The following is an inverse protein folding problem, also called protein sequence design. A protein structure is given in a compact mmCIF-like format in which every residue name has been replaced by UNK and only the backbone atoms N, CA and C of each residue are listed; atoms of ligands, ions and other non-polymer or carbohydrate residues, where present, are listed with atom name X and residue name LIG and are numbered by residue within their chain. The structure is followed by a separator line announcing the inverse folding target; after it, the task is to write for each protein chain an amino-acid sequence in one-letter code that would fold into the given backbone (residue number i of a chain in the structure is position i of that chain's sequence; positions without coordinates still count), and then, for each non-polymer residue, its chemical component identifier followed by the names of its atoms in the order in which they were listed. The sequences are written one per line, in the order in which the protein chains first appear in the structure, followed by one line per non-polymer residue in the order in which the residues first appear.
data_IF_592449791721
#
_entry.id   IF_592449791721
#
_cell.length_a   1.000
_cell.length_b   1.000
_cell.length_c   1.000
_cell.angle_alpha   90.00
_cell.angle_beta   90.00
_cell.angle_gamma   90.00
#
_symmetry.space_group_name_H-M   'P 1'
#
loop_
_entity.id
_entity.type
_entity.pdbx_description
1 polymer ?
#
# COMPACT_ATOMS: atom_id res chain seq x y z
N UNK A 1 37.20 -2.96 59.88
CA UNK A 1 37.84 -1.49 60.60
C UNK A 1 36.77 0.07 60.33
N UNK A 2 35.87 0.58 60.83
CA UNK A 2 35.87 1.90 61.57
C UNK A 2 35.58 2.69 60.26
N UNK A 3 34.12 3.49 59.96
CA UNK A 3 33.74 4.55 60.50
C UNK A 3 34.88 5.76 60.07
N UNK A 4 33.34 6.52 59.54
CA UNK A 4 32.55 7.69 60.13
C UNK A 4 31.89 8.39 59.26
N UNK A 5 30.89 8.65 59.40
CA UNK A 5 29.47 9.47 60.00
C UNK A 5 30.09 10.63 59.76
N UNK A 6 29.09 11.54 59.50
CA UNK A 6 28.63 13.02 59.37
C UNK A 6 28.19 13.95 57.97
N UNK A 7 27.73 14.51 57.84
CA UNK A 7 26.58 15.55 58.53
C UNK A 7 25.46 16.00 57.91
N UNK A 8 23.87 16.16 58.28
CA UNK A 8 23.24 16.73 58.06
C UNK A 8 22.82 18.39 57.91
N UNK A 9 22.87 18.71 56.79
CA UNK A 9 22.55 20.37 56.80
C UNK A 9 20.92 20.51 56.20
N UNK A 10 20.45 20.78 57.00
CA UNK A 10 18.97 21.32 57.28
C UNK A 10 19.17 22.96 55.88
N UNK A 11 18.93 23.02 55.10
CA UNK A 11 18.28 24.96 54.46
C UNK A 11 16.90 25.03 54.49
N UNK A 12 16.36 25.49 55.15
CA UNK A 12 14.84 26.00 55.32
C UNK A 12 14.71 26.96 53.79
N UNK A 13 13.20 26.37 53.43
CA UNK A 13 13.25 27.12 52.39
C UNK A 13 12.50 28.06 52.59
N UNK A 14 12.51 29.07 52.31
CA UNK A 14 11.92 30.81 52.13
C UNK A 14 10.77 30.57 50.96
N UNK A 15 9.65 30.53 51.35
CA UNK A 15 7.82 30.64 50.57
C UNK A 15 8.36 31.99 50.28
N UNK A 16 8.26 32.78 49.39
CA UNK A 16 7.55 34.25 49.08
C UNK A 16 6.25 34.08 48.59
N UNK A 17 5.02 34.67 48.82
CA UNK A 17 4.06 34.88 48.43
C UNK A 17 3.73 35.14 46.92
N UNK A 18 3.18 34.43 46.44
CA UNK A 18 2.39 34.29 44.80
C UNK A 18 1.57 35.59 44.86
N UNK A 19 1.65 36.83 44.50
CA UNK A 19 0.85 38.05 43.86
C UNK A 19 -0.71 37.46 43.06
N UNK A 20 -1.60 38.04 43.39
CA UNK A 20 -2.59 37.37 42.52
C UNK A 20 -2.91 37.81 40.60
N UNK A 21 -3.58 36.47 40.54
CA UNK A 21 -3.32 36.99 39.08
C UNK A 21 -4.40 37.71 38.66
N UNK A 22 -4.81 38.26 37.07
CA UNK A 22 -5.33 38.96 37.03
C UNK A 22 -6.69 38.15 36.42
N UNK A 23 -7.65 38.61 36.44
CA UNK A 23 -9.14 38.24 36.18
C UNK A 23 -9.36 37.91 34.87
N UNK A 24 -9.47 36.51 34.61
CA UNK A 24 -9.66 36.50 32.57
C UNK A 24 -11.36 36.61 32.49
N UNK A 25 -11.83 37.74 32.57
CA UNK A 25 -12.83 38.28 31.53
C UNK A 25 -13.60 36.95 30.83
N UNK A 26 -14.06 36.30 31.42
CA UNK A 26 -14.85 35.36 30.31
C UNK A 26 -15.83 36.10 29.83
N UNK A 27 -15.98 36.43 28.25
CA UNK A 27 -16.46 36.47 27.08
C UNK A 27 -17.45 35.70 26.70
N UNK A 28 -18.53 35.60 27.04
CA UNK A 28 -19.67 34.62 26.71
C UNK A 28 -19.83 34.56 25.23
N UNK A 29 -19.55 33.67 25.00
CA UNK A 29 -20.04 33.55 23.23
C UNK A 29 -21.75 33.39 23.33
N UNK A 30 -22.07 34.40 22.97
CA UNK A 30 -23.51 34.34 22.82
C UNK A 30 -23.65 32.67 21.47
N UNK A 31 -24.34 32.01 21.75
CA UNK A 31 -24.56 31.07 20.54
C UNK A 31 -25.85 31.99 19.58
N UNK A 32 -25.62 32.26 18.32
CA UNK A 32 -27.20 32.38 17.85
C UNK A 32 -27.32 30.98 17.45
N UNK A 33 -28.80 31.25 17.34
CA UNK A 33 -29.42 29.76 17.26
C UNK A 33 -28.91 29.38 15.61
N UNK A 34 -29.68 28.08 15.08
CA UNK A 34 -29.14 27.76 14.08
C UNK A 34 -29.82 28.41 13.13
N UNK A 35 -29.47 29.40 12.06
CA UNK A 35 -30.64 29.34 10.69
C UNK A 35 -30.98 28.14 10.10
N UNK A 36 -32.20 28.02 10.26
CA UNK A 36 -33.37 27.09 9.59
C UNK A 36 -32.28 26.50 7.91
N UNK A 37 -31.86 25.87 7.76
CA UNK A 37 -31.58 25.40 6.55
C UNK A 37 -32.72 25.91 5.38
N UNK A 38 -33.02 25.93 4.68
CA UNK A 38 -33.76 25.85 3.76
C UNK A 38 -33.66 24.80 3.12
N UNK A 39 -34.53 23.89 3.28
CA UNK A 39 -34.40 22.79 2.15
C UNK A 39 -34.87 23.07 0.85
N UNK A 40 -34.12 23.27 -0.20
CA UNK A 40 -34.19 22.84 -1.20
C UNK A 40 -33.07 23.23 -1.82
N UNK A 41 -32.30 22.20 -2.39
CA UNK A 41 -31.69 22.44 -4.03
C UNK A 41 -31.01 20.90 -3.60
N UNK A 42 -31.42 19.64 -3.81
CA UNK A 42 -30.56 18.75 -3.92
C UNK A 42 -29.67 18.75 -5.21
N UNK A 43 -28.53 19.76 -5.14
CA UNK A 43 -27.88 19.41 -6.66
C UNK A 43 -27.70 18.16 -7.00
N UNK A 44 -28.13 18.31 -8.29
CA UNK A 44 -28.08 17.06 -9.23
C UNK A 44 -26.95 16.10 -8.94
N UNK A 45 -26.97 15.16 -8.30
CA UNK A 45 -25.83 14.08 -8.41
C UNK A 45 -25.24 13.60 -9.56
N UNK A 46 -24.21 14.14 -9.64
CA UNK A 46 -23.22 14.06 -11.09
C UNK A 46 -23.07 13.08 -11.10
N UNK A 47 -23.67 12.57 -12.72
CA UNK A 47 -23.19 11.10 -12.85
C UNK A 47 -22.20 10.87 -12.78
N UNK A 48 -21.99 9.50 -12.48
CA UNK A 48 -20.43 8.86 -12.81
C UNK A 48 -19.92 9.22 -14.03
N UNK A 49 -20.45 9.19 -14.95
CA UNK A 49 -19.89 9.55 -16.51
C UNK A 49 -19.43 11.38 -16.54
N UNK A 50 -19.93 11.90 -16.06
CA UNK A 50 -19.84 13.59 -15.92
C UNK A 50 -18.24 14.21 -15.03
N UNK A 51 -18.25 12.84 -13.80
CA UNK A 51 -17.18 13.21 -12.50
C UNK A 51 -16.16 12.13 -13.28
N UNK A 52 -16.04 11.43 -14.12
CA UNK A 52 -15.11 11.08 -14.55
C UNK A 52 -14.69 11.77 -16.09
N UNK A 53 -15.49 12.00 -16.75
CA UNK A 53 -15.05 13.18 -17.49
C UNK A 53 -14.29 14.36 -17.08
N UNK A 54 -14.80 14.71 -16.06
CA UNK A 54 -13.87 16.10 -15.35
C UNK A 54 -12.66 15.50 -14.39
N UNK A 55 -12.53 14.33 -14.28
CA UNK A 55 -11.25 13.96 -13.59
C UNK A 55 -10.50 13.66 -14.79
N UNK A 56 -10.36 13.34 -15.53
CA UNK A 56 -9.76 13.13 -17.07
C UNK A 56 -9.27 14.38 -17.18
N UNK A 57 -10.28 15.29 -17.89
CA UNK A 57 -9.41 16.87 -18.03
C UNK A 57 -9.26 17.28 -17.37
N UNK A 58 -9.22 17.33 -16.12
CA UNK A 58 -8.38 17.69 -14.76
C UNK A 58 -6.80 17.31 -14.95
N UNK A 59 -6.40 16.16 -14.77
CA UNK A 59 -5.29 15.40 -15.74
C UNK A 59 -4.75 15.79 -16.82
N UNK A 60 -5.54 15.75 -17.55
CA UNK A 60 -4.85 15.72 -19.10
C UNK A 60 -4.31 17.45 -18.67
N UNK A 61 -5.06 18.41 -18.59
CA UNK A 61 -4.90 19.67 -18.56
C UNK A 61 -3.53 20.09 -17.71
N UNK A 62 -3.19 19.21 -16.13
CA UNK A 62 -2.12 19.49 -15.62
C UNK A 62 -0.78 18.36 -16.33
N UNK A 63 -0.88 17.89 -17.04
CA UNK A 63 0.09 17.27 -17.75
C UNK A 63 0.83 15.94 -16.94
N UNK A 64 1.64 15.31 -17.00
CA UNK A 64 2.43 14.16 -16.56
C UNK A 64 3.03 14.79 -15.36
N UNK A 65 3.38 14.25 -13.90
CA UNK A 65 3.53 14.47 -12.86
C UNK A 65 4.87 13.67 -12.98
N UNK A 66 6.00 14.04 -12.65
CA UNK A 66 7.17 13.91 -12.61
C UNK A 66 8.11 13.97 -11.10
N UNK A 67 9.21 13.17 -10.81
CA UNK A 67 9.71 13.01 -9.64
C UNK A 67 11.42 12.73 -10.30
N UNK A 68 12.23 12.99 -9.13
CA UNK A 68 13.58 12.13 -9.44
C UNK A 68 13.55 11.38 -7.59
N UNK A 69 14.05 10.32 -7.93
CA UNK A 69 14.87 9.76 -6.31
C UNK A 69 15.53 8.84 -6.77
N UNK A 70 16.54 8.99 -5.67
CA UNK A 70 17.74 7.84 -6.08
C UNK A 70 17.22 6.45 -5.23
N UNK A 71 18.08 5.64 -5.55
CA UNK A 71 17.52 4.22 -4.65
C UNK A 71 18.56 3.93 -3.84
N UNK A 72 17.73 3.73 -2.88
CA UNK A 72 18.72 3.95 -1.53
C UNK A 72 18.51 2.60 -0.84
N UNK A 73 20.05 1.94 -1.01
CA UNK A 73 19.74 0.75 -0.11
C UNK A 73 19.66 0.40 0.87
N UNK A 74 19.69 0.82 2.12
CA UNK A 74 19.16 0.78 3.17
C UNK A 74 17.45 0.72 3.11
N UNK A 75 16.94 1.26 2.61
CA UNK A 75 15.04 1.39 2.09
C UNK A 75 15.01 0.02 1.16
N UNK A 76 16.22 0.20 0.76
CA UNK A 76 15.15 -1.72 0.03
C UNK A 76 15.83 -2.58 0.34
N UNK A 77 16.74 -2.57 2.12
CA UNK A 77 16.80 -3.31 2.58
C UNK A 77 15.66 -3.58 3.38
N UNK A 78 15.17 -2.76 4.18
CA UNK A 78 14.16 -2.72 4.77
C UNK A 78 12.80 -3.30 4.40
N UNK A 79 12.94 -3.08 2.79
CA UNK A 79 11.81 -3.42 2.36
C UNK A 79 11.62 -4.99 2.20
N UNK A 80 12.91 -5.60 1.72
CA UNK A 80 13.31 -6.89 1.78
C UNK A 80 13.13 -7.84 3.15
N UNK A 81 13.08 -7.42 4.39
CA UNK A 81 13.34 -7.66 5.40
C UNK A 81 11.76 -7.36 6.29
N UNK A 82 11.13 -6.66 5.47
CA UNK A 82 9.35 -6.08 5.64
C UNK A 82 8.82 -7.90 4.98
N UNK A 83 9.35 -8.35 3.73
CA UNK A 83 8.90 -9.12 2.90
C UNK A 83 9.38 -10.61 3.89
N UNK A 84 9.81 -10.45 4.74
CA UNK A 84 10.48 -12.33 5.38
C UNK A 84 11.35 -12.41 4.71
N UNK A 85 12.39 -11.27 3.40
CA UNK A 85 13.37 -12.15 3.04
C UNK A 85 14.71 -11.64 3.36
N UNK A 86 15.16 -12.47 4.44
CA UNK A 86 16.44 -12.00 4.93
C UNK A 86 17.93 -12.09 3.92
N UNK A 87 16.99 -12.80 2.93
CA UNK A 87 18.82 -12.76 1.75
C UNK A 87 17.68 -12.22 0.21
N UNK A 88 19.22 -11.73 -0.59
CA UNK A 88 18.48 -11.47 -1.75
C UNK A 88 17.70 -12.46 -2.81
N UNK A 89 18.92 -13.75 -2.90
CA UNK A 89 18.69 -14.02 -3.51
C UNK A 89 18.32 -16.10 -2.29
N UNK A 90 17.96 -17.04 -2.67
CA UNK A 90 17.95 -17.97 -2.07
C UNK A 90 20.10 -18.49 -2.46
N UNK A 91 20.40 -19.17 -1.16
CA UNK A 91 21.46 -19.25 -0.43
C UNK A 91 22.86 -17.92 -0.67
N UNK A 92 22.18 -16.77 -1.19
CA UNK A 92 23.24 -15.43 -1.19
C UNK A 92 23.19 -15.27 0.48
N UNK A 93 24.38 -14.55 0.58
CA UNK A 93 24.34 -14.50 1.90
C UNK A 93 23.24 -13.18 2.68
N UNK A 94 23.03 -13.38 4.08
CA UNK A 94 21.73 -12.78 5.15
C UNK A 94 22.39 -11.34 4.65
N UNK A 95 20.93 -9.96 4.86
CA UNK A 95 21.53 -8.66 5.11
C UNK A 95 22.26 -8.67 6.39
N UNK A 96 23.12 -7.89 6.25
CA UNK A 96 22.99 -7.37 8.23
C UNK A 96 21.82 -7.19 9.07
N UNK A 97 21.76 -7.07 10.28
CA UNK A 97 20.70 -6.29 10.79
C UNK A 97 21.41 -4.91 10.29
N UNK A 98 20.37 -4.50 10.01
CA UNK A 98 20.10 -2.79 9.69
C UNK A 98 20.57 -1.98 10.99
N UNK A 99 21.34 -1.11 10.73
CA UNK A 99 21.92 -0.19 12.40
C UNK A 99 20.91 0.44 12.73
N UNK A 100 20.84 0.64 14.05
CA UNK A 100 19.43 1.82 14.30
C UNK A 100 19.94 2.92 13.83
N UNK A 101 19.08 3.53 12.82
CA UNK A 101 18.32 5.19 11.63
C UNK A 101 20.04 6.36 12.85
N UNK A 102 20.81 6.68 12.05
CA UNK A 102 21.90 6.73 13.05
C UNK A 102 21.56 8.34 12.29
N UNK A 103 20.57 8.48 11.42
CA UNK A 103 20.50 9.89 10.53
C UNK A 103 19.51 10.01 10.48
N UNK A 104 18.32 11.58 10.81
CA UNK A 104 17.08 11.70 10.28
C UNK A 104 17.20 11.71 8.90
N UNK A 105 16.16 10.96 8.27
CA UNK A 105 15.28 10.82 6.61
C UNK A 105 15.91 12.25 6.30
N UNK A 106 17.00 12.43 5.03
CA UNK A 106 16.58 13.68 4.65
C UNK A 106 15.33 14.53 4.29
N UNK A 107 15.48 15.82 4.66
CA UNK A 107 13.40 16.86 5.01
C UNK A 107 13.42 16.84 3.27
N UNK A 108 13.46 16.41 2.15
CA UNK A 108 13.38 16.92 0.96
C UNK A 108 12.14 15.78 0.06
N UNK A 109 11.67 14.15 1.05
CA UNK A 109 10.26 14.19 0.67
C UNK A 109 9.37 14.99 1.13
N UNK A 110 9.24 16.15 0.06
CA UNK A 110 7.80 16.77 -0.05
C UNK A 110 6.73 16.21 0.06
N UNK A 111 6.13 15.49 1.00
CA UNK A 111 4.71 14.74 0.77
C UNK A 111 3.62 15.43 -0.26
N UNK A 112 4.33 16.41 -0.97
CA UNK A 112 3.08 17.25 -1.92
C UNK A 112 2.09 15.90 -2.80
N UNK A 113 2.67 14.97 -2.89
CA UNK A 113 1.70 14.53 -3.39
C UNK A 113 0.61 13.61 -2.73
N UNK A 114 -0.23 14.54 -2.01
CA UNK A 114 -1.56 13.54 -1.33
C UNK A 114 -1.94 12.42 -2.03
N UNK A 115 -1.95 11.32 -1.69
CA UNK A 115 -2.74 10.32 -1.97
C UNK A 115 -4.53 10.52 -2.82
N UNK A 116 -4.87 11.43 -2.55
CA UNK A 116 -6.35 12.29 -2.26
C UNK A 116 -5.88 13.02 -3.76
N UNK A 117 -4.87 13.43 -4.27
CA UNK A 117 -4.87 14.29 -5.37
C UNK A 117 -5.16 13.59 -6.68
N UNK A 118 -5.23 12.18 -6.82
CA UNK A 118 -5.92 11.39 -7.45
C UNK A 118 -7.10 10.58 -7.45
N UNK A 119 -7.58 11.32 -6.42
CA UNK A 119 -9.36 10.65 -6.52
C UNK A 119 -10.19 11.59 -7.33
N UNK A 120 -11.43 11.04 -7.65
CA UNK A 120 -12.46 11.71 -8.72
C UNK A 120 -12.96 12.73 -7.51
N UNK A 121 -14.00 13.14 -7.59
CA UNK A 121 -14.88 13.91 -6.42
C UNK A 121 -15.95 12.92 -6.22
N UNK A 122 -16.34 13.48 -4.78
CA UNK A 122 -17.47 12.78 -4.18
C UNK A 122 -18.86 12.87 -5.31
N UNK A 123 -19.21 11.42 -4.85
CA UNK A 123 -18.98 10.29 -4.01
C UNK A 123 -18.14 9.36 -4.08
N UNK A 124 -17.41 9.40 -5.33
CA UNK A 124 -16.42 8.17 -5.31
C UNK A 124 -15.42 8.18 -5.00
N UNK A 125 -15.00 8.14 -3.40
CA UNK A 125 -13.83 8.15 -2.76
C UNK A 125 -13.52 7.12 -2.25
N UNK A 126 -13.73 5.61 -2.40
CA UNK A 126 -13.27 4.19 -2.19
C UNK A 126 -12.31 3.63 -3.40
N UNK A 127 -11.17 4.08 -3.02
CA UNK A 127 -10.10 3.61 -4.11
C UNK A 127 -9.92 2.02 -3.67
N UNK A 128 -9.86 0.84 -4.81
CA UNK A 128 -9.56 0.00 -5.07
C UNK A 128 -8.06 -0.41 -5.93
N UNK A 129 -7.07 -1.19 -5.37
CA UNK A 129 -6.00 -1.47 -6.67
C UNK A 129 -6.99 -2.87 -7.62
N UNK A 130 -7.18 -2.87 -8.50
CA UNK A 130 -7.84 -3.65 -9.81
C UNK A 130 -7.01 -4.37 -10.49
N UNK A 131 -6.10 -4.13 -10.92
CA UNK A 131 -5.06 -4.77 -11.47
C UNK A 131 -4.86 -3.86 -12.66
N UNK A 132 -4.03 -4.91 -13.97
CA UNK A 132 -2.95 -3.82 -14.56
C UNK A 132 -1.70 -5.05 -15.19
N UNK A 133 -0.71 -4.03 -15.49
CA UNK A 133 0.55 -5.00 -16.19
C UNK A 133 1.58 -3.95 -15.77
N UNK A 134 2.96 -4.84 -15.69
CA UNK A 134 4.01 -4.27 -15.22
C UNK A 134 5.05 -4.56 -16.98
N UNK A 135 5.75 -3.90 -17.43
CA UNK A 135 6.71 -4.40 -18.57
C UNK A 135 8.34 -4.09 -17.83
N UNK A 136 8.89 -4.92 -18.20
CA UNK A 136 10.35 -4.27 -18.51
C UNK A 136 11.01 -4.48 -19.65
N UNK A 137 10.85 -3.23 -20.33
CA UNK A 137 11.36 -3.35 -21.84
C UNK A 137 12.99 -3.99 -22.03
N UNK A 138 13.24 -4.67 -23.44
CA UNK A 138 13.98 -4.73 -23.48
C UNK A 138 14.52 -3.81 -24.42
N UNK A 139 16.19 -3.32 -24.50
CA UNK A 139 17.20 -3.00 -25.13
C UNK A 139 17.16 -3.83 -26.37
N UNK A 140 18.03 -3.38 -27.19
CA UNK A 140 18.26 -3.43 -28.99
C UNK A 140 19.11 -4.78 -28.65
N UNK A 141 19.44 -5.08 -27.50
CA UNK A 141 20.63 -6.02 -27.25
C UNK A 141 20.10 -7.16 -26.44
N UNK A 142 18.45 -7.00 -26.66
CA UNK A 142 17.81 -8.40 -26.02
C UNK A 142 17.38 -7.91 -24.55
N UNK A 143 18.84 -7.20 -23.76
CA UNK A 143 18.67 -7.26 -22.38
C UNK A 143 17.89 -6.12 -21.76
N UNK A 144 17.44 -6.32 -20.52
CA UNK A 144 16.53 -5.60 -19.90
C UNK A 144 17.23 -4.27 -19.24
N UNK A 145 16.80 -3.00 -19.23
CA UNK A 145 17.43 -2.52 -18.44
C UNK A 145 17.89 -2.23 -16.84
N UNK A 146 18.45 -2.24 -16.10
CA UNK A 146 18.42 -2.72 -14.70
C UNK A 146 18.97 -1.62 -13.28
N UNK A 147 17.71 -1.13 -13.07
CA UNK A 147 17.62 -0.36 -11.59
C UNK A 147 18.93 -0.76 -11.25
N UNK A 148 19.94 0.37 -10.61
CA UNK A 148 20.93 -0.05 -9.34
C UNK A 148 21.09 0.77 -8.58
N UNK A 149 21.45 0.13 -6.71
CA UNK A 149 21.28 1.29 -6.09
C UNK A 149 22.33 2.19 -6.20
N UNK A 150 22.16 3.30 -5.33
CA UNK A 150 22.87 4.62 -5.88
C UNK A 150 22.44 5.56 -7.10
N UNK A 151 21.66 5.11 -8.09
CA UNK A 151 21.24 5.57 -9.08
C UNK A 151 19.75 6.43 -9.37
N UNK A 152 20.33 7.56 -9.70
CA UNK A 152 19.40 8.60 -9.35
C UNK A 152 17.82 7.72 -11.10
N UNK A 153 16.65 7.73 -10.57
CA UNK A 153 15.38 7.11 -10.95
C UNK A 153 14.93 8.01 -11.19
N UNK A 154 14.17 8.55 -12.26
CA UNK A 154 12.89 9.54 -12.81
C UNK A 154 11.66 8.54 -13.00
N UNK A 155 10.75 9.21 -12.53
CA UNK A 155 9.41 8.60 -12.44
C UNK A 155 8.67 9.86 -13.24
N UNK A 156 7.46 9.05 -13.96
CA UNK A 156 7.11 10.05 -15.18
C UNK A 156 5.32 9.38 -14.61
N UNK A 157 4.53 10.15 -14.17
CA UNK A 157 3.05 9.10 -13.72
C UNK A 157 1.93 10.15 -14.57
N UNK A 158 1.61 9.65 -15.36
CA UNK A 158 0.18 10.18 -16.41
C UNK A 158 -1.51 9.29 -16.13
N UNK A 159 -2.21 9.85 -15.87
CA UNK A 159 -3.80 9.30 -16.00
C UNK A 159 -4.14 8.78 -17.53
N UNK A 160 -3.90 8.14 -18.09
CA UNK A 160 -4.51 7.76 -19.69
C UNK A 160 -6.05 7.46 -20.09
N UNK A 161 -6.81 6.30 -18.69
CA UNK A 161 -8.33 7.02 -18.63
C UNK A 161 -9.12 7.13 -17.73
N UNK A 162 -10.30 7.66 -17.72
CA UNK A 162 -11.27 7.53 -16.46
C UNK A 162 -12.93 7.12 -16.76
N UNK A 163 -13.15 5.95 -16.80
CA UNK A 163 -14.14 5.06 -17.26
C UNK A 163 -15.45 4.98 -16.53
N UNK A 164 -16.71 5.56 -16.51
CA UNK A 164 -17.89 4.98 -15.63
C UNK A 164 -18.19 3.46 -16.13
N UNK A 165 -18.17 2.94 -15.41
CA UNK A 165 -18.71 1.48 -14.95
C UNK A 165 -19.62 1.41 -14.41
N UNK A 166 -20.64 0.16 -14.27
CA UNK A 166 -21.50 -0.55 -13.59
C UNK A 166 -21.18 -1.99 -13.55
N UNK A 167 -21.63 -2.39 -11.62
CA UNK A 167 -21.02 -3.49 -11.30
C UNK A 167 -22.43 -4.28 -11.51
N UNK A 168 -21.96 -5.26 -12.50
CA UNK A 168 -23.19 -5.96 -13.03
C UNK A 168 -24.19 -7.14 -11.90
N UNK A 169 -23.30 -7.24 -10.99
CA UNK A 169 -23.75 -7.97 -9.95
C UNK A 169 -24.96 -7.27 -8.99
N UNK A 170 -24.39 -5.59 -8.45
CA UNK A 170 -25.25 -4.97 -7.83
C UNK A 170 -26.10 -3.75 -8.54
N UNK A 171 -25.79 -3.79 -9.70
CA UNK A 171 -26.09 -2.33 -10.51
C UNK A 171 -25.58 -1.07 -9.98
N UNK A 172 -24.66 -0.90 -8.97
CA UNK A 172 -23.65 -0.25 -8.36
C UNK A 172 -22.74 0.42 -9.54
N UNK A 173 -22.89 1.86 -9.37
CA UNK A 173 -22.04 2.84 -10.42
C UNK A 173 -20.38 3.07 -10.04
N UNK A 174 -19.55 3.17 -10.81
CA UNK A 174 -17.82 2.77 -10.33
C UNK A 174 -16.81 3.74 -11.35
N UNK A 175 -16.03 4.70 -10.85
CA UNK A 175 -15.23 4.77 -11.97
C UNK A 175 -13.77 4.05 -11.97
N UNK A 176 -13.45 3.83 -13.36
CA UNK A 176 -12.25 2.78 -13.57
C UNK A 176 -10.97 3.91 -13.79
N UNK A 177 -10.12 4.09 -13.26
CA UNK A 177 -8.73 4.83 -13.64
C UNK A 177 -7.67 3.81 -14.03
N UNK A 178 -7.28 4.62 -15.15
CA UNK A 178 -6.09 3.90 -15.86
C UNK A 178 -4.47 4.92 -15.63
N UNK A 179 -3.83 4.50 -14.61
CA UNK A 179 -2.39 5.52 -15.16
C UNK A 179 -1.58 4.54 -15.40
N UNK A 180 -0.62 4.93 -16.00
CA UNK A 180 0.94 4.80 -16.17
C UNK A 180 1.94 5.40 -15.47
N UNK A 181 2.87 4.46 -15.06
CA UNK A 181 4.23 5.05 -14.33
C UNK A 181 5.66 4.29 -15.50
N UNK A 182 6.10 5.42 -15.37
CA UNK A 182 7.13 5.37 -16.35
C UNK A 182 8.31 5.32 -15.22
N UNK A 183 9.56 4.68 -15.06
CA UNK A 183 10.38 4.50 -14.48
C UNK A 183 12.03 4.43 -15.56
N UNK A 184 12.86 5.56 -15.33
CA UNK A 184 13.94 5.94 -16.03
C UNK A 184 14.87 5.85 -15.43
N UNK A 185 15.99 5.84 -15.89
CA UNK A 185 17.71 6.21 -15.85
C UNK A 185 18.47 6.76 -17.41
N UNK A 186 19.49 6.83 -16.69
CA UNK A 186 20.03 7.52 -18.02
C UNK A 186 20.43 6.38 -19.19
N UNK A 187 20.07 4.94 -18.86
CA UNK A 187 20.32 3.96 -19.97
C UNK A 187 18.55 4.08 -20.50
N UNK A 188 17.15 4.87 -19.99
CA UNK A 188 16.01 4.85 -20.79
C UNK A 188 15.70 4.17 -19.55
N UNK A 189 14.25 3.79 -20.90
CA UNK A 189 12.96 3.00 -19.44
C UNK A 189 13.28 1.84 -18.96
N UNK A 190 13.68 1.74 -17.44
CA UNK A 190 13.76 -0.01 -17.24
C UNK A 190 12.18 -0.63 -16.87
N UNK A 191 11.06 0.03 -16.33
CA UNK A 191 10.04 -0.05 -16.16
C UNK A 191 8.79 0.76 -16.44
N UNK A 192 8.00 -0.05 -16.75
CA UNK A 192 6.74 0.71 -17.55
C UNK A 192 5.56 -0.17 -16.82
N UNK A 193 4.90 0.29 -15.68
CA UNK A 193 3.88 0.05 -14.65
C UNK A 193 2.09 0.75 -14.97
N UNK A 194 1.72 -0.21 -16.09
CA UNK A 194 0.29 0.23 -15.98
C UNK A 194 -1.09 -0.31 -15.23
N UNK A 195 -1.49 0.34 -14.03
CA UNK A 195 -2.26 -0.03 -13.17
C UNK A 195 -3.71 0.42 -13.30
N UNK A 196 -4.74 -0.18 -12.79
CA UNK A 196 -6.20 -0.16 -12.88
C UNK A 196 -6.64 0.44 -11.22
N UNK A 197 -6.81 1.93 -10.88
CA UNK A 197 -7.62 2.03 -9.67
C UNK A 197 -9.65 1.46 -10.00
N UNK A 198 -10.20 1.49 -9.22
CA UNK A 198 -11.16 1.49 -9.20
C UNK A 198 -12.16 1.69 -7.97
N UNK A 199 -12.78 2.77 -8.00
CA UNK A 199 -13.78 4.40 -7.12
C UNK A 199 -15.11 3.52 -6.99
N UNK A 200 -14.69 3.51 -5.75
CA UNK A 200 -16.85 3.35 -5.94
C UNK A 200 -17.00 4.43 -4.72
N UNK A 201 -18.46 4.58 -4.68
CA UNK A 201 -19.19 5.39 -3.34
C UNK A 201 -18.81 4.95 -2.23
N UNK A 202 -18.58 6.44 -1.49
CA UNK A 202 -18.47 6.17 -0.01
C UNK A 202 -19.88 5.29 0.66
N UNK A 203 -19.38 4.36 1.47
CA UNK A 203 -20.37 3.37 2.52
C UNK A 203 -21.44 4.61 3.42
N UNK A 204 -22.71 4.58 2.60
CA UNK A 204 -23.64 5.73 3.79
C UNK A 204 -24.34 5.06 5.04
N UNK A 205 -24.22 3.38 4.79
CA UNK A 205 -24.15 3.27 6.30
C UNK A 205 -23.36 2.12 6.39
N UNK A 206 -22.76 1.78 7.76
CA UNK A 206 -21.92 1.12 8.58
C UNK A 206 -22.48 -0.16 8.06
N UNK A 207 -21.82 -1.41 7.33
CA UNK A 207 -22.23 -2.85 6.47
C UNK A 207 -23.10 -3.59 7.86
N UNK A 208 -24.26 -3.47 8.21
CA UNK A 208 -24.48 -4.52 9.48
C UNK A 208 -24.09 -6.01 9.35
N UNK A 209 -23.89 -6.34 8.46
CA UNK A 209 -23.57 -7.73 7.94
C UNK A 209 -21.87 -8.31 8.13
N UNK A 210 -21.37 -7.23 8.55
CA UNK A 210 -19.72 -8.09 9.43
C UNK A 210 -20.59 -8.18 10.75
N UNK A 211 -20.80 -9.35 10.98
CA UNK A 211 -21.12 -10.48 12.12
C UNK A 211 -20.29 -9.71 13.17
N UNK A 212 -20.98 -9.62 14.46
CA UNK A 212 -20.35 -8.91 15.56
C UNK A 212 -19.79 -10.08 16.47
N UNK A 213 -19.71 -10.83 15.89
CA UNK A 213 -18.65 -12.49 16.46
C UNK A 213 -17.09 -11.63 16.32
N UNK A 214 -16.64 -11.70 17.73
CA UNK A 214 -15.36 -11.33 17.89
C UNK A 214 -14.47 -12.41 16.61
N UNK A 215 -13.45 -11.45 16.26
CA UNK A 215 -12.41 -12.31 15.24
C UNK A 215 -12.10 -13.64 16.01
N UNK A 216 -12.54 -14.75 15.71
CA UNK A 216 -11.76 -16.11 16.57
C UNK A 216 -10.68 -15.70 16.84
N UNK A 217 -9.75 -16.00 17.61
CA UNK A 217 -8.81 -15.78 18.55
C UNK A 217 -7.69 -16.22 17.80
N UNK A 218 -7.04 -15.41 16.39
CA UNK A 218 -6.27 -15.57 15.62
C UNK A 218 -4.52 -15.58 16.61
N UNK A 219 -3.83 -16.44 16.27
CA UNK A 219 -2.80 -16.37 17.02
C UNK A 219 -1.99 -14.64 16.80
N UNK A 220 -2.49 -14.20 17.68
CA UNK A 220 -2.11 -12.27 17.32
C UNK A 220 -0.38 -12.35 16.95
N UNK A 221 0.13 -13.02 17.46
CA UNK A 221 2.12 -12.99 17.57
C UNK A 221 2.30 -14.08 17.56
N UNK A 222 2.17 -14.97 15.80
CA UNK A 222 2.96 -15.65 15.50
C UNK A 222 3.73 -14.67 13.96
N UNK A 223 4.82 -15.25 14.18
CA UNK A 223 5.77 -14.10 13.06
C UNK A 223 5.10 -14.53 11.85
N UNK A 224 5.69 -13.39 10.26
CA UNK A 224 4.63 -13.78 9.09
C UNK A 224 5.71 -14.91 8.99
N UNK A 225 5.21 -15.84 8.10
CA UNK A 225 5.29 -17.25 7.44
C UNK A 225 5.22 -17.12 6.01
N UNK A 226 5.88 -17.43 5.46
CA UNK A 226 6.31 -18.52 4.40
C UNK A 226 6.89 -19.61 3.92
N UNK A 227 6.27 -20.59 3.11
CA UNK A 227 6.69 -22.06 2.60
C UNK A 227 6.39 -22.83 1.25
N UNK A 228 7.26 -22.52 0.49
CA UNK A 228 7.71 -23.20 -0.34
C UNK A 228 7.15 -24.98 -0.59
N UNK A 229 6.23 -24.84 -1.76
CA UNK A 229 6.11 -26.84 -1.98
C UNK A 229 6.29 -27.01 -3.73
N UNK A 230 7.03 -27.56 -4.22
CA UNK A 230 6.90 -27.79 -5.83
C UNK A 230 6.73 -29.40 -5.83
N UNK A 231 5.44 -29.74 -7.03
CA UNK A 231 4.87 -30.76 -7.51
C UNK A 231 4.75 -30.58 -8.92
N UNK A 232 5.74 -31.24 -9.16
CA UNK A 232 5.93 -31.32 -10.78
C UNK A 232 6.44 -29.78 -11.67
N UNK A 233 5.91 -28.92 -12.55
CA UNK A 233 5.78 -28.08 -12.51
C UNK A 233 5.26 -26.87 -12.18
N UNK A 234 4.28 -27.50 -11.21
CA UNK A 234 3.72 -26.44 -9.99
C UNK A 234 4.14 -25.92 -8.72
N UNK A 235 4.67 -24.82 -8.55
CA UNK A 235 4.87 -23.94 -7.26
C UNK A 235 3.87 -23.50 -6.27
N UNK A 236 3.85 -23.74 -4.81
CA UNK A 236 3.32 -23.02 -4.33
C UNK A 236 3.86 -22.96 -3.20
N UNK A 237 3.64 -21.17 -2.85
CA UNK A 237 4.02 -21.12 -1.51
C UNK A 237 3.13 -20.42 -0.74
N UNK A 238 2.64 -21.29 0.46
CA UNK A 238 1.80 -20.65 1.52
C UNK A 238 1.96 -19.51 2.56
N UNK A 239 1.57 -18.33 2.74
CA UNK A 239 1.74 -17.48 3.52
C UNK A 239 1.33 -16.66 4.46
N UNK A 240 1.72 -16.24 5.03
CA UNK A 240 0.53 -14.89 6.28
C UNK A 240 1.54 -13.98 5.98
N UNK A 241 0.46 -12.74 6.35
CA UNK A 241 0.89 -11.44 6.35
C UNK A 241 0.24 -10.80 7.83
N UNK A 242 1.24 -10.52 8.52
CA UNK A 242 0.57 -9.95 10.11
C UNK A 242 0.48 -8.54 9.95
N UNK A 243 -0.32 -7.74 10.60
CA UNK A 243 -0.61 -6.70 11.24
C UNK A 243 0.87 -5.53 10.91
N UNK A 244 1.55 -5.93 11.43
CA UNK A 244 2.85 -5.31 11.55
C UNK A 244 3.86 -5.40 10.17
N UNK A 245 3.55 -6.63 9.45
CA UNK A 245 4.03 -6.70 7.52
C UNK A 245 3.28 -5.49 7.05
N UNK A 246 2.24 -5.19 7.33
CA UNK A 246 1.48 -4.11 6.50
C UNK A 246 1.31 -3.15 6.75
N UNK A 247 1.88 -2.81 8.22
CA UNK A 247 2.32 -1.25 9.01
C UNK A 247 3.72 -0.50 8.19
N UNK A 248 4.01 -1.49 8.22
CA UNK A 248 5.91 -1.81 7.46
C UNK A 248 5.76 -1.33 6.17
N UNK A 249 5.15 -2.09 5.47
CA UNK A 249 4.81 -2.08 4.04
C UNK A 249 4.01 -0.91 3.58
N UNK A 250 3.06 -0.25 4.61
CA UNK A 250 2.87 0.93 4.47
C UNK A 250 3.73 2.73 4.46
N UNK A 251 4.23 2.06 5.57
CA UNK A 251 5.56 3.35 5.69
C UNK A 251 6.53 3.27 4.80
N UNK A 252 6.94 1.94 4.52
CA UNK A 252 8.29 2.35 3.19
C UNK A 252 7.75 2.65 1.70
N UNK A 253 6.33 2.60 1.55
CA UNK A 253 5.89 2.84 0.63
C UNK A 253 4.75 4.19 0.21
N UNK A 254 4.66 4.61 1.85
CA UNK A 254 3.93 5.97 1.71
C UNK A 254 2.82 6.01 1.71
N UNK A 255 2.36 4.88 1.71
CA UNK A 255 0.92 4.49 1.26
C UNK A 255 -0.62 4.29 3.06
N UNK A 256 -0.52 5.67 2.86
CA UNK A 256 -1.86 6.38 3.88
C UNK A 256 -3.11 5.38 4.08
N UNK A 257 -3.11 4.87 3.12
CA UNK A 257 -4.67 4.39 3.35
C UNK A 257 -4.95 3.55 4.65
N UNK A 258 -5.69 3.60 5.08
CA UNK A 258 -6.12 3.34 6.68
C UNK A 258 -6.39 2.15 6.51
N UNK A 259 -7.01 1.24 4.94
CA UNK A 259 -7.99 0.10 5.33
C UNK A 259 -6.33 -1.43 5.76
N UNK A 260 -5.29 -0.75 5.37
CA UNK A 260 -4.15 -1.53 5.44
C UNK A 260 -3.65 -1.59 7.02
N UNK A 261 -3.84 -0.85 8.12
CA UNK A 261 -3.59 -0.93 9.09
C UNK A 261 -4.42 -0.26 10.30
N UNK A 262 -5.75 0.41 10.16
CA UNK A 262 -6.37 0.30 11.37
C UNK A 262 -8.07 0.01 11.04
N UNK A 263 -7.77 -1.55 11.80
CA UNK A 263 -8.66 -2.03 12.13
C UNK A 263 -10.55 -1.62 12.25
N UNK A 264 -10.63 -0.48 13.10
CA UNK A 264 -11.93 0.58 13.15
C UNK A 264 -12.04 1.00 11.54
N UNK A 265 -11.36 1.57 10.77
CA UNK A 265 -11.59 1.95 9.82
C UNK A 265 -11.65 1.19 8.87
N UNK A 266 -11.17 0.20 8.77
CA UNK A 266 -10.98 -1.13 7.92
C UNK A 266 -12.57 -1.47 7.85
N UNK A 267 -13.12 -2.08 9.03
CA UNK A 267 -14.50 -2.41 9.37
C UNK A 267 -15.99 -1.55 9.34
N UNK A 268 -15.52 -0.29 9.94
CA UNK A 268 -16.66 0.30 10.15
C UNK A 268 -16.90 1.11 9.00
N UNK A 269 -15.87 1.97 8.58
CA UNK A 269 -15.96 2.77 7.24
C UNK A 269 -16.12 1.73 6.21
N UNK A 270 -15.08 1.06 5.53
CA UNK A 270 -14.56 0.24 4.39
C UNK A 270 -15.42 -0.76 4.52
N UNK A 271 -16.29 -1.28 5.33
CA UNK A 271 -16.92 -2.80 5.26
C UNK A 271 -16.12 -3.87 4.74
N UNK A 272 -14.75 -4.02 5.40
CA UNK A 272 -13.81 -5.29 5.44
C UNK A 272 -14.18 -6.24 6.86
N UNK A 273 -13.70 -7.29 6.77
CA UNK A 273 -13.42 -8.07 7.93
C UNK A 273 -12.66 -7.86 8.86
N UNK A 274 -11.28 -6.92 8.41
CA UNK A 274 -10.36 -6.59 9.13
C UNK A 274 -9.52 -6.09 8.26
N UNK A 275 -8.04 -5.51 8.39
CA UNK A 275 -7.11 -5.09 7.60
C UNK A 275 -6.66 -5.71 6.50
N UNK A 276 -6.21 -5.02 5.32
CA UNK A 276 -6.92 -5.80 4.33
C UNK A 276 -5.19 -5.81 3.45
N UNK A 277 -4.50 -6.78 2.71
CA UNK A 277 -3.34 -7.00 2.47
C UNK A 277 -3.33 -6.00 1.04
N UNK A 278 -2.21 -5.60 0.90
CA UNK A 278 -2.34 -4.41 0.16
C UNK A 278 -1.82 -5.36 -1.68
N UNK A 279 -2.43 -4.59 -2.47
CA UNK A 279 -2.43 -5.43 -3.92
C UNK A 279 -1.37 -5.40 -4.42
N UNK A 280 -0.18 -4.29 -4.18
CA UNK A 280 0.92 -4.42 -4.72
C UNK A 280 1.94 -5.29 -3.55
N UNK A 281 1.58 -5.67 -2.61
CA UNK A 281 2.83 -6.59 -1.73
C UNK A 281 2.16 -7.91 -1.86
N UNK A 282 1.28 -8.17 -3.01
CA UNK A 282 0.63 -9.58 -3.51
C UNK A 282 1.35 -9.90 -5.25
N UNK A 283 1.51 -8.42 -5.65
CA UNK A 283 2.23 -8.50 -7.04
C UNK A 283 3.17 -9.26 -6.60
N UNK A 284 4.11 -8.25 -5.87
CA UNK A 284 5.52 -8.56 -5.23
C UNK A 284 5.92 -9.92 -4.76
N UNK A 285 4.75 -10.26 -3.63
CA UNK A 285 4.87 -12.00 -3.51
C UNK A 285 4.93 -12.89 -4.77
N UNK A 286 4.16 -12.71 -5.72
CA UNK A 286 3.62 -13.62 -6.87
C UNK A 286 5.22 -13.34 -7.84
N UNK A 287 5.54 -12.32 -8.17
CA UNK A 287 6.56 -12.21 -8.72
C UNK A 287 8.45 -12.53 -7.66
N UNK A 288 8.02 -12.65 -6.72
CA UNK A 288 9.31 -13.18 -5.69
C UNK A 288 9.05 -14.89 -5.77
N UNK A 289 8.20 -15.65 -5.64
CA UNK A 289 7.81 -16.70 -6.13
C UNK A 289 8.80 -17.16 -7.30
N UNK A 290 7.81 -16.44 -8.38
CA UNK A 290 8.41 -16.94 -9.73
C UNK A 290 10.01 -16.52 -10.37
N UNK A 291 10.72 -15.71 -9.48
CA UNK A 291 12.25 -15.80 -9.37
C UNK A 291 12.39 -16.67 -9.22
N UNK A 292 12.44 -16.97 -7.77
CA UNK A 292 12.49 -18.29 -6.78
C UNK A 292 12.91 -19.27 -7.38
N UNK A 293 11.82 -20.09 -8.42
CA UNK A 293 11.90 -20.77 -8.84
C UNK A 293 12.59 -20.71 -10.14
N UNK A 294 13.46 -19.91 -10.69
CA UNK A 294 14.50 -19.73 -12.16
C UNK A 294 15.74 -20.22 -11.35
N UNK A 295 15.70 -20.39 -10.12
CA UNK A 295 17.03 -21.21 -9.78
C UNK A 295 18.23 -21.03 -10.15
N UNK A 296 18.67 -19.32 -11.17
CA UNK A 296 19.91 -19.73 -11.43
C UNK A 296 20.49 -18.20 -10.83
N UNK A 297 21.95 -18.86 -11.20
CA UNK A 297 22.81 -17.50 -10.66
C UNK A 297 22.80 -16.08 -11.93
N UNK A 298 21.77 -15.41 -11.18
CA UNK A 298 21.84 -14.01 -11.93
C UNK A 298 20.49 -13.14 -11.81
N UNK A 299 20.38 -12.15 -12.19
CA UNK A 299 19.11 -11.24 -12.11
C UNK A 299 18.56 -11.48 -13.01
N UNK A 300 16.93 -12.72 -13.52
CA UNK A 300 15.93 -12.65 -13.99
C UNK A 300 14.92 -11.78 -13.83
N UNK A 301 14.88 -10.66 -14.77
CA UNK A 301 13.41 -10.30 -14.92
C UNK A 301 12.56 -10.83 -16.36
N UNK A 302 11.03 -10.84 -15.72
CA UNK A 302 10.06 -11.09 -16.69
C UNK A 302 10.33 -10.37 -17.93
N UNK A 303 9.64 -10.08 -19.06
CA UNK A 303 9.43 -9.55 -20.05
C UNK A 303 7.96 -8.52 -19.64
N UNK A 304 6.80 -8.89 -18.69
CA UNK A 304 5.58 -8.68 -18.29
C UNK A 304 5.09 -9.30 -17.87
N UNK A 305 4.46 -8.86 -16.25
CA UNK A 305 3.29 -9.61 -15.71
C UNK A 305 2.15 -8.69 -16.18
N UNK A 306 0.76 -9.13 -16.19
CA UNK A 306 -0.50 -8.88 -16.43
C UNK A 306 -1.38 -9.51 -15.42
N UNK A 307 -2.08 -8.50 -14.66
CA UNK A 307 -2.54 -8.99 -12.95
C UNK A 307 -4.39 -8.49 -13.04
N UNK A 308 -4.32 -9.22 -12.43
CA UNK A 308 -6.07 -8.75 -11.70
C UNK A 308 -6.43 -9.41 -10.31
N UNK A 309 -6.74 -8.48 -9.34
CA UNK A 309 -7.62 -8.75 -7.96
C UNK A 309 -8.45 -8.55 -8.30
N UNK A 310 -9.49 -9.68 -7.72
CA UNK A 310 -10.70 -10.05 -7.58
C UNK A 310 -11.48 -9.98 -6.13
N UNK A 311 -10.39 -10.23 -5.04
CA UNK A 311 -11.42 -10.22 -3.85
C UNK A 311 -9.60 -9.80 -2.66
N UNK A 312 -10.30 -9.04 -1.61
CA UNK A 312 -9.48 -8.90 -1.13
C UNK A 312 -8.85 -10.08 -0.05
N UNK A 313 -7.35 -9.92 0.50
CA UNK A 313 -6.66 -10.68 1.52
C UNK A 313 -6.89 -10.24 2.85
N UNK A 314 -6.67 -10.82 3.80
CA UNK A 314 -6.78 -9.79 5.09
C UNK A 314 -5.42 -10.58 6.07
N UNK A 315 -4.92 -9.43 6.99
CA UNK A 315 -4.03 -10.00 8.15
C UNK A 315 -4.57 -10.93 9.05
N UNK A 316 -3.31 -11.77 9.09
CA UNK A 316 -3.54 -13.18 9.94
C UNK A 316 -4.20 -14.25 9.04
N UNK A 317 -4.46 -13.94 7.55
CA UNK A 317 -5.40 -14.81 6.94
C UNK A 317 -3.95 -15.75 6.01
N UNK A 318 -4.16 -17.20 6.02
CA UNK A 318 -2.96 -17.98 5.44
C UNK A 318 -3.48 -17.91 3.95
N UNK A 319 -2.70 -17.99 3.37
CA UNK A 319 -3.04 -17.88 1.43
C UNK A 319 -1.82 -18.54 0.75
N UNK A 320 -2.44 -18.73 -0.24
CA UNK A 320 -1.28 -19.62 -1.24
C UNK A 320 -0.89 -18.87 -2.38
N UNK A 321 -0.13 -18.66 -3.12
CA UNK A 321 0.64 -18.42 -4.27
C UNK A 321 0.83 -19.34 -4.56
N UNK A 322 0.05 -19.77 -5.84
CA UNK A 322 0.42 -20.54 -6.93
C UNK A 322 1.08 -20.43 -8.09
N UNK A 323 1.94 -20.93 -8.75
CA UNK A 323 2.42 -20.54 -9.63
C UNK A 323 2.47 -21.94 -10.51
N UNK A 324 2.02 -22.08 -11.91
CA UNK A 324 1.70 -23.14 -13.05
C UNK A 324 2.43 -22.92 -13.91
N UNK A 325 3.51 -23.45 -14.44
CA UNK A 325 4.18 -23.50 -15.52
C UNK A 325 4.31 -25.14 -16.55
N UNK A 326 2.79 -25.79 -16.25
CA UNK A 326 2.46 -26.46 -17.02
C UNK A 326 2.09 -27.02 -18.46
N UNK A 327 1.53 -25.94 -18.64
CA UNK A 327 1.72 -25.63 -20.53
C UNK A 327 2.77 -25.90 -21.43
N UNK A 328 3.89 -25.45 -20.88
CA UNK A 328 4.88 -25.78 -21.63
C UNK A 328 5.05 -24.21 -22.60
N UNK A 329 4.40 -23.47 -22.61
CA UNK A 329 4.56 -22.10 -23.80
C UNK A 329 5.01 -21.10 -22.85
N UNK A 330 5.65 -20.98 -21.95
CA UNK A 330 6.80 -20.24 -21.34
C UNK A 330 6.07 -19.07 -20.80
N UNK A 331 4.67 -19.38 -20.29
CA UNK A 331 3.91 -18.52 -19.55
C UNK A 331 3.80 -19.20 -18.13
N UNK A 332 4.34 -17.97 -17.71
CA UNK A 332 3.93 -18.58 -15.76
C UNK A 332 2.41 -18.27 -15.60
N UNK A 333 1.33 -18.49 -15.20
CA UNK A 333 -0.13 -18.75 -14.50
C UNK A 333 0.44 -18.70 -13.23
N UNK A 334 -0.18 -17.50 -12.36
CA UNK A 334 -0.55 -17.92 -11.13
C UNK A 334 -1.45 -17.61 -10.11
N UNK A 335 -2.24 -17.68 -9.55
CA UNK A 335 -3.21 -17.44 -8.66
C UNK A 335 -2.63 -17.20 -7.01
N UNK A 336 -3.68 -16.42 -6.65
CA UNK A 336 -3.52 -16.09 -5.13
C UNK A 336 -4.53 -16.66 -4.66
N UNK A 337 -4.74 -17.73 -3.77
CA UNK A 337 -6.36 -18.28 -3.22
C UNK A 337 -5.87 -18.23 -1.89
N UNK A 338 -7.07 -17.84 -1.14
CA UNK A 338 -7.82 -17.36 0.08
C UNK A 338 -7.74 -18.38 0.70
N UNK A 339 -8.00 -18.21 2.03
CA UNK A 339 -9.00 -19.77 2.59
C UNK A 339 -10.34 -20.19 2.15
N UNK A 340 -10.33 -20.72 1.91
CA UNK A 340 -11.60 -21.28 1.45
C UNK A 340 -11.69 -21.71 -0.36
N UNK A 341 -10.70 -21.53 -0.66
CA UNK A 341 -10.38 -21.70 -1.90
C UNK A 341 -10.82 -20.38 -3.05
N UNK A 342 -11.52 -19.28 -2.57
CA UNK A 342 -11.32 -18.91 -3.43
C UNK A 342 -10.31 -17.31 -3.69
N UNK A 343 -10.41 -17.44 -5.35
CA UNK A 343 -9.16 -16.99 -5.82
C UNK A 343 -9.41 -15.22 -5.85
N UNK A 344 -8.20 -15.07 -4.80
CA UNK A 344 -7.98 -13.31 -4.49
C UNK A 344 -7.40 -12.13 -5.62
N UNK A 345 -6.33 -13.11 -6.56
CA UNK A 345 -5.67 -12.85 -7.43
C UNK A 345 -5.18 -13.48 -9.00
N UNK A 346 -5.27 -13.23 -9.73
CA UNK A 346 -4.82 -14.08 -11.02
C UNK A 346 -3.89 -12.82 -11.89
N UNK A 347 -2.88 -13.88 -12.30
CA UNK A 347 -1.43 -13.08 -12.85
C UNK A 347 -1.16 -14.34 -14.09
N UNK A 348 -0.44 -13.51 -15.44
CA UNK A 348 0.44 -14.09 -16.51
C UNK A 348 1.83 -13.49 -16.04
N UNK A 349 2.67 -14.02 -16.60
CA UNK A 349 4.21 -13.68 -16.26
C UNK A 349 4.70 -14.42 -17.80
N UNK A 350 5.43 -13.49 -18.37
CA UNK A 350 6.11 -13.96 -19.73
C UNK A 350 7.75 -13.24 -19.52
#
# INVERSE_FOLDING_TARGET
MSFTSAARQSTRSLLRPLDPRPSVSTRAFSVRPPLRADTSASSPSSSASAIATSFLTRFQSLGPHTRSQTLDANQLQLLSLTLNRPSLFPNSPRYPTPPPPSHPAPPSLQATTSYTSYNPASPFTRRMWAGGEVHWPRGNDGKPNFLRVGQEVHETTRVLSAEPKTVRKTGEDMIVVGVEKEFRNEDGVAVLDRRNWVFRKALTTPNPTTSSAPPATKAVNAPASSTTSTTGNTHTRTQRQTAVTLFRFSALTFNPHKIHYSTPWARDVEGHKDIVVHGPLNLISILDLWRDTRGGEGLVLPEKIAYRATSPLYAEDEYQVVLDEEAGDGVGRVQIVAPGGVVAMKAEIW
#
